data_IF_671286369978
#
_entry.id   IF_671286369978
#
_cell.length_a   1.000
_cell.length_b   1.000
_cell.length_c   1.000
_cell.angle_alpha   90.00
_cell.angle_beta   90.00
_cell.angle_gamma   90.00
#
_symmetry.space_group_name_H-M   'P 1'
#
loop_
_entity.id
_entity.type
_entity.pdbx_description
1 polymer ?
#
# COMPACT_ATOMS: atom_id res chain seq x y z
N UNK A 1 44.70 -4.16 -30.28
CA UNK A 1 44.80 -3.80 -28.71
C UNK A 1 43.82 -4.94 -28.04
N UNK A 2 44.54 -6.11 -27.32
CA UNK A 2 43.80 -7.32 -26.62
C UNK A 2 42.85 -6.91 -25.86
N UNK A 3 42.29 -7.56 -26.09
CA UNK A 3 40.37 -7.48 -25.25
C UNK A 3 40.44 -8.12 -23.65
N UNK A 4 41.63 -8.41 -23.20
CA UNK A 4 41.75 -8.46 -21.38
C UNK A 4 42.07 -7.82 -20.80
N UNK A 5 42.59 -5.90 -21.09
CA UNK A 5 43.29 -5.42 -19.74
C UNK A 5 42.11 -4.16 -19.82
N UNK A 6 41.07 -4.79 -19.93
CA UNK A 6 39.91 -3.29 -19.17
C UNK A 6 39.57 -3.58 -17.22
N UNK A 7 40.07 -2.71 -16.77
CA UNK A 7 40.41 -2.40 -15.42
C UNK A 7 38.70 -2.61 -15.44
N UNK A 8 38.37 -3.31 -13.88
CA UNK A 8 36.80 -3.12 -13.52
C UNK A 8 35.90 -3.06 -14.35
N UNK A 9 35.53 -4.75 -14.43
CA UNK A 9 34.54 -5.04 -15.07
C UNK A 9 33.56 -4.41 -13.85
N UNK A 10 32.92 -3.33 -13.15
CA UNK A 10 31.88 -2.98 -12.29
C UNK A 10 30.78 -3.30 -12.93
N UNK A 11 30.30 -4.59 -12.98
CA UNK A 11 28.70 -4.76 -13.11
C UNK A 11 28.00 -3.48 -13.38
N UNK A 12 27.64 -2.88 -14.57
CA UNK A 12 26.73 -1.93 -14.88
C UNK A 12 25.27 -2.44 -14.11
N UNK A 13 24.49 -1.60 -13.11
CA UNK A 13 22.82 -2.25 -12.81
C UNK A 13 22.48 -2.90 -13.59
N UNK A 14 22.21 -3.61 -14.41
CA UNK A 14 21.06 -4.36 -14.97
C UNK A 14 20.22 -4.20 -15.06
N UNK A 15 19.72 -3.14 -15.64
CA UNK A 15 17.94 -2.71 -16.02
C UNK A 15 17.51 -4.04 -16.42
N UNK A 16 15.52 -4.55 -16.61
CA UNK A 16 15.19 -5.57 -17.23
C UNK A 16 15.02 -4.72 -18.44
N UNK A 17 15.33 -5.70 -19.59
CA UNK A 17 15.14 -5.14 -20.99
C UNK A 17 14.41 -4.63 -21.35
N UNK A 18 12.90 -4.46 -20.92
CA UNK A 18 12.04 -4.28 -20.88
C UNK A 18 11.84 -2.36 -20.81
N UNK A 19 13.07 -2.22 -19.49
CA UNK A 19 12.52 -0.66 -19.33
C UNK A 19 14.24 0.15 -19.80
N UNK A 20 13.47 1.43 -20.68
CA UNK A 20 14.27 1.87 -21.22
C UNK A 20 14.61 3.49 -20.40
N UNK A 21 14.85 4.04 -19.57
CA UNK A 21 14.86 4.71 -18.74
C UNK A 21 14.84 6.51 -19.67
N UNK A 22 14.19 7.35 -19.85
CA UNK A 22 14.18 8.56 -20.57
C UNK A 22 15.82 9.05 -20.44
N UNK A 23 16.35 9.19 -18.82
CA UNK A 23 16.94 10.20 -18.07
C UNK A 23 18.07 9.42 -17.54
N UNK A 24 19.50 9.69 -17.38
CA UNK A 24 20.67 8.93 -16.30
C UNK A 24 20.09 8.67 -14.95
N UNK A 25 19.32 10.22 -14.68
CA UNK A 25 18.71 9.77 -12.90
C UNK A 25 17.88 8.99 -13.02
N UNK A 26 16.97 8.71 -13.94
CA UNK A 26 15.90 7.71 -13.83
C UNK A 26 16.44 6.21 -13.96
N UNK A 27 17.38 6.45 -15.04
CA UNK A 27 18.39 4.99 -14.60
C UNK A 27 19.43 4.52 -13.16
N UNK A 28 19.98 5.32 -12.46
CA UNK A 28 20.38 5.38 -11.34
C UNK A 28 19.32 5.49 -10.33
N UNK A 29 18.21 5.62 -10.67
CA UNK A 29 17.21 5.48 -9.61
C UNK A 29 16.31 4.22 -9.66
N UNK A 30 16.00 4.02 -10.66
CA UNK A 30 15.83 2.58 -10.49
C UNK A 30 16.57 1.45 -10.92
N UNK A 31 17.75 1.19 -11.06
CA UNK A 31 18.88 0.65 -10.73
C UNK A 31 18.99 0.02 -9.36
N UNK A 32 18.98 1.16 -8.21
CA UNK A 32 18.97 1.11 -7.12
C UNK A 32 18.06 0.91 -5.95
N UNK A 33 16.89 1.06 -6.84
CA UNK A 33 15.24 0.49 -6.24
C UNK A 33 15.19 -0.71 -7.17
N UNK A 34 15.47 -1.34 -8.12
CA UNK A 34 15.11 -2.73 -8.77
C UNK A 34 13.86 -2.56 -9.21
N UNK A 35 13.30 -1.16 -9.32
CA UNK A 35 11.64 -0.75 -10.00
C UNK A 35 12.16 -0.03 -11.70
N UNK A 36 10.98 0.16 -12.49
CA UNK A 36 11.40 0.55 -13.51
C UNK A 36 10.24 1.50 -13.53
N UNK A 37 11.32 3.18 -13.96
CA UNK A 37 10.69 4.20 -13.79
C UNK A 37 11.26 4.53 -15.21
N UNK A 38 10.43 4.59 -16.65
CA UNK A 38 10.78 4.72 -17.48
C UNK A 38 10.79 6.22 -17.94
N UNK A 39 9.35 7.19 -17.46
CA UNK A 39 9.83 8.33 -17.43
C UNK A 39 9.77 9.64 -16.77
N UNK A 40 9.94 10.57 -16.71
CA UNK A 40 9.50 11.76 -15.51
C UNK A 40 8.01 11.78 -15.35
N UNK A 41 7.00 11.25 -15.81
CA UNK A 41 5.85 11.44 -15.41
C UNK A 41 5.53 10.03 -14.36
N UNK A 42 6.16 8.77 -15.08
CA UNK A 42 6.12 7.29 -13.82
C UNK A 42 6.52 7.64 -12.61
N UNK A 43 7.83 8.87 -12.84
CA UNK A 43 8.22 9.03 -11.26
C UNK A 43 7.10 10.15 -10.67
N UNK A 44 6.47 11.05 -10.70
CA UNK A 44 5.81 11.75 -9.77
C UNK A 44 4.21 10.74 -9.77
N UNK A 45 3.91 10.03 -10.38
CA UNK A 45 3.37 8.80 -10.28
C UNK A 45 3.38 7.74 -9.54
N UNK A 46 4.49 7.63 -9.05
CA UNK A 46 5.48 6.44 -8.00
C UNK A 46 5.63 7.81 -7.47
N UNK A 47 5.60 8.71 -6.66
CA UNK A 47 5.57 9.47 -5.70
C UNK A 47 4.58 9.96 -5.26
N UNK A 48 3.41 10.35 -5.86
CA UNK A 48 2.15 10.74 -5.39
C UNK A 48 1.79 9.22 -5.03
N UNK A 49 1.70 7.76 -5.53
CA UNK A 49 1.09 6.75 -4.95
C UNK A 49 1.72 6.61 -3.62
N UNK A 50 2.93 6.25 -3.33
CA UNK A 50 3.91 5.89 -2.24
C UNK A 50 3.16 6.88 -1.28
N UNK A 51 3.09 8.40 -1.55
CA UNK A 51 2.62 9.41 -0.29
C UNK A 51 1.63 8.95 0.09
N UNK A 52 0.72 8.28 -1.07
CA UNK A 52 -0.88 7.95 -0.84
C UNK A 52 -0.44 7.30 0.41
N UNK A 53 -0.70 6.30 -0.21
CA UNK A 53 -0.18 4.47 0.85
C UNK A 53 0.25 4.99 2.35
N UNK A 54 1.16 5.99 2.00
CA UNK A 54 1.77 5.99 3.46
C UNK A 54 0.97 6.72 4.52
N UNK A 55 -0.04 7.66 3.71
CA UNK A 55 -1.12 8.52 4.37
C UNK A 55 -2.33 7.96 4.55
N UNK A 56 -2.44 6.80 4.00
CA UNK A 56 -3.81 5.53 4.07
C UNK A 56 -3.31 4.74 4.96
N UNK A 57 -1.66 4.06 5.10
CA UNK A 57 -1.27 2.93 6.18
C UNK A 57 -2.26 3.92 7.84
N UNK A 58 -1.96 4.62 7.71
CA UNK A 58 -1.90 5.71 9.77
C UNK A 58 -3.24 6.31 9.17
N UNK A 59 -4.34 6.23 8.30
CA UNK A 59 -5.57 7.26 8.13
C UNK A 59 -6.52 6.68 9.32
N UNK A 60 -6.58 5.42 8.94
CA UNK A 60 -7.72 4.54 10.07
C UNK A 60 -7.40 4.46 11.41
N UNK A 61 -6.08 4.83 11.72
CA UNK A 61 -5.71 4.41 13.57
C UNK A 61 -6.38 5.27 14.59
N UNK A 62 -6.42 6.57 14.00
CA UNK A 62 -7.14 7.35 14.57
C UNK A 62 -8.74 6.97 15.25
N UNK A 63 -9.36 6.54 14.09
CA UNK A 63 -11.08 6.70 14.48
C UNK A 63 -10.65 5.26 15.12
N UNK A 64 -9.76 4.24 15.11
CA UNK A 64 -10.03 2.66 15.53
C UNK A 64 -9.43 3.17 17.15
N UNK A 65 -8.64 3.89 17.69
CA UNK A 65 -8.40 4.25 18.77
C UNK A 65 -9.56 5.66 19.76
N UNK A 66 -10.28 5.84 18.97
CA UNK A 66 -11.68 6.90 19.37
C UNK A 66 -12.36 6.35 18.99
N UNK A 67 -12.99 5.25 18.61
CA UNK A 67 -13.92 4.00 18.55
C UNK A 67 -13.97 3.28 20.24
N UNK A 68 -12.69 2.85 20.41
CA UNK A 68 -12.14 2.15 21.56
C UNK A 68 -12.28 3.17 22.58
N UNK A 69 -12.25 4.34 22.68
CA UNK A 69 -11.70 5.33 23.87
C UNK A 69 -13.51 5.36 24.64
N UNK A 70 -14.49 5.75 23.53
CA UNK A 70 -15.40 6.37 23.54
C UNK A 70 -16.40 5.36 23.82
N UNK A 71 -15.85 3.39 23.49
CA UNK A 71 -16.70 2.90 23.38
C UNK A 71 -18.08 2.57 22.57
N UNK A 72 -18.15 3.66 21.36
CA UNK A 72 -19.02 4.25 20.85
C UNK A 72 -18.50 3.83 19.30
N UNK A 73 -19.00 4.07 18.01
CA UNK A 73 -18.93 4.10 16.18
C UNK A 73 -20.03 5.05 16.36
N UNK A 74 -20.84 6.13 16.91
CA UNK A 74 -21.64 6.62 16.58
C UNK A 74 -21.17 7.67 15.76
N UNK A 75 -21.96 7.62 14.11
CA UNK A 75 -20.99 8.42 12.95
C UNK A 75 -20.93 7.81 11.80
N UNK A 76 -19.89 6.19 12.51
CA UNK A 76 -19.74 5.39 11.28
C UNK A 76 -20.90 4.56 10.56
N UNK A 77 -20.91 4.63 9.43
CA UNK A 77 -22.16 4.13 8.29
C UNK A 77 -21.51 2.78 8.14
N UNK A 78 -22.63 1.70 8.32
CA UNK A 78 -22.36 0.08 8.56
C UNK A 78 -22.33 -0.42 6.96
N UNK A 79 -22.79 0.47 6.31
CA UNK A 79 -22.76 0.44 4.83
C UNK A 79 -21.55 0.50 4.14
N UNK A 80 -21.44 1.93 4.56
CA UNK A 80 -19.59 2.29 4.08
C UNK A 80 -18.54 1.27 4.84
N UNK A 81 -18.35 0.82 5.79
CA UNK A 81 -17.70 -0.18 6.21
C UNK A 81 -17.88 -1.74 5.47
N UNK A 82 -19.10 -2.26 5.15
CA UNK A 82 -18.77 -3.07 4.83
C UNK A 82 -18.40 -3.14 3.23
N UNK A 83 -18.54 -1.86 2.29
CA UNK A 83 -18.58 -1.84 0.62
C UNK A 83 -16.77 -1.55 0.97
N UNK A 84 -16.13 -1.48 2.08
CA UNK A 84 -14.64 -0.99 2.33
C UNK A 84 -14.16 -1.90 2.51
N UNK A 85 -14.26 -2.94 3.37
CA UNK A 85 -13.98 -4.35 3.30
C UNK A 85 -13.77 -5.56 2.33
N UNK A 86 -15.31 -5.38 1.52
CA UNK A 86 -15.20 -6.04 0.43
C UNK A 86 -14.13 -5.47 -0.77
N UNK A 87 -14.05 -4.07 -0.93
CA UNK A 87 -12.77 -3.91 -1.53
C UNK A 87 -11.70 -4.24 -1.33
N UNK A 88 -11.18 -4.16 -0.58
CA UNK A 88 -10.13 -4.35 0.30
C UNK A 88 -9.61 -6.17 0.12
N UNK A 89 -10.95 -6.56 0.48
CA UNK A 89 -10.93 -8.42 0.12
C UNK A 89 -10.59 -8.70 -0.84
N UNK A 90 -11.23 -7.87 -1.89
CA UNK A 90 -11.07 -8.09 -3.47
C UNK A 90 -9.62 -7.52 -4.03
N UNK A 91 -9.40 -6.32 -3.58
CA UNK A 91 -7.84 -6.45 -3.79
C UNK A 91 -6.92 -6.97 -3.21
N UNK A 92 -7.00 -7.64 -2.02
CA UNK A 92 -5.96 -9.08 -1.22
C UNK A 92 -6.15 -10.18 -2.79
N UNK A 93 -7.25 -10.52 -2.77
CA UNK A 93 -7.21 -11.63 -3.77
C UNK A 93 -7.22 -11.32 -5.36
N UNK A 94 -7.00 -10.06 -5.26
CA UNK A 94 -6.10 -9.65 -6.68
C UNK A 94 -4.73 -10.10 -6.71
N UNK A 95 -3.84 -9.16 -5.56
CA UNK A 95 -2.87 -9.28 -5.51
C UNK A 95 -2.46 -10.97 -5.47
N UNK A 96 -3.05 -11.60 -4.65
CA UNK A 96 -2.53 -13.14 -4.80
C UNK A 96 -2.68 -13.81 -6.11
N UNK A 97 -3.92 -13.83 -6.84
CA UNK A 97 -4.00 -14.45 -8.53
C UNK A 97 -3.17 -13.41 -9.41
N UNK A 98 -2.49 -12.30 -9.10
CA UNK A 98 -1.71 -12.11 -10.06
C UNK A 98 -0.34 -12.19 -9.57
N UNK A 99 0.24 -12.75 -8.30
CA UNK A 99 1.55 -13.26 -8.28
C UNK A 99 2.20 -11.50 -7.60
N UNK A 100 1.46 -11.00 -7.70
CA UNK A 100 1.88 -9.09 -7.07
C UNK A 100 3.37 -9.91 -6.06
N UNK A 101 4.26 -7.92 -5.85
CA UNK A 101 4.96 -8.34 -5.05
C UNK A 101 4.87 -8.35 -3.82
N UNK A 102 5.26 -8.82 -3.19
CA UNK A 102 5.70 -9.85 -1.65
C UNK A 102 4.96 -8.28 -1.05
N UNK A 103 5.53 -6.98 -0.97
CA UNK A 103 5.22 -6.00 0.02
C UNK A 103 3.77 -5.33 -0.51
N UNK A 104 3.29 -5.16 -1.70
CA UNK A 104 2.29 -5.25 -1.94
C UNK A 104 0.73 -6.24 -1.11
N UNK A 105 0.99 -7.60 -1.40
CA UNK A 105 0.72 -8.29 -0.71
C UNK A 105 -0.10 -8.26 0.69
N UNK A 106 1.31 -7.92 1.92
CA UNK A 106 1.49 -7.62 3.18
C UNK A 106 0.70 -6.01 3.42
N UNK A 107 0.81 -5.32 2.50
CA UNK A 107 0.09 -3.75 2.71
C UNK A 107 -1.43 -4.23 2.38
N UNK A 108 -2.21 -5.07 1.34
CA UNK A 108 -3.27 -5.13 1.31
C UNK A 108 -3.54 -6.06 2.50
N UNK A 109 -3.11 -6.73 2.97
CA UNK A 109 -3.64 -8.02 3.86
C UNK A 109 -3.56 -6.92 5.34
N UNK A 110 -2.89 -5.71 5.50
CA UNK A 110 -2.54 -4.83 6.17
C UNK A 110 -4.08 -4.41 6.23
N UNK A 111 -4.84 -4.06 5.34
CA UNK A 111 -5.72 -2.94 5.45
C UNK A 111 -7.05 -3.94 5.52
N UNK A 112 -7.03 -4.88 5.17
CA UNK A 112 -8.10 -5.76 5.43
C UNK A 112 -7.86 -6.44 6.97
N UNK A 113 -6.96 -6.44 7.71
CA UNK A 113 -7.00 -6.90 8.91
C UNK A 113 -7.62 -5.13 9.49
N UNK A 114 -7.00 -3.94 9.60
CA UNK A 114 -7.84 -2.67 9.95
C UNK A 114 -9.15 -2.57 9.48
N UNK A 115 -9.52 -2.67 8.34
CA UNK A 115 -11.23 -3.27 8.03
C UNK A 115 -11.81 -4.07 9.46
N UNK A 116 -11.29 -5.10 9.24
CA UNK A 116 -11.82 -6.16 10.11
C UNK A 116 -11.90 -5.43 11.85
N UNK A 117 -11.03 -4.74 12.04
CA UNK A 117 -10.71 -4.22 13.05
C UNK A 117 -12.23 -3.63 13.78
N UNK A 118 -12.27 -2.61 12.62
CA UNK A 118 -13.41 -1.34 12.47
C UNK A 118 -14.70 -1.83 12.35
N UNK A 119 -15.14 -2.99 11.32
CA UNK A 119 -16.09 -3.57 11.59
C UNK A 119 -16.50 -4.51 12.69
N UNK A 120 -15.19 -5.33 13.27
CA UNK A 120 -15.64 -5.49 14.52
C UNK A 120 -15.60 -4.91 15.66
N UNK A 121 -15.53 -3.43 15.98
CA UNK A 121 -15.89 -1.97 16.79
C UNK A 121 -17.66 -1.97 16.65
N UNK A 122 -17.68 -1.67 15.15
CA UNK A 122 -19.31 -1.50 15.07
C UNK A 122 -19.97 -2.59 15.62
N UNK A 123 -19.59 -3.87 14.99
CA UNK A 123 -21.14 -4.83 15.39
C UNK A 123 -20.33 -5.00 17.18
N UNK A 124 -19.56 -4.94 17.88
CA UNK A 124 -19.34 -4.98 19.09
C UNK A 124 -20.44 -3.87 19.65
N UNK A 125 -19.87 -2.54 19.52
CA UNK A 125 -20.26 -0.90 20.24
C UNK A 125 -21.88 -1.07 19.93
N UNK A 126 -22.07 -1.15 18.37
CA UNK A 126 -23.51 -0.94 17.86
C UNK A 126 -24.55 -1.83 17.74
N UNK A 127 -23.96 -2.99 17.38
CA UNK A 127 -24.98 -3.67 16.96
C UNK A 127 -25.60 -4.63 18.12
N UNK A 128 -24.19 -5.42 19.10
CA UNK A 128 -24.80 -6.03 19.98
C UNK A 128 -24.63 -5.23 21.30
N UNK A 129 -24.89 -3.58 20.93
CA UNK A 129 -25.36 -2.71 22.42
C UNK A 129 -23.97 -2.87 23.51
N UNK A 130 -23.47 -3.17 23.47
CA UNK A 130 -22.31 -3.17 24.69
C UNK A 130 -21.77 -1.66 24.27
N UNK A 131 -22.16 -0.79 23.93
CA UNK A 131 -21.25 0.86 23.73
C UNK A 131 -22.12 1.33 24.25
N UNK A 132 -21.47 2.80 24.81
CA UNK A 132 -22.17 3.53 25.14
C UNK A 132 -22.90 4.91 24.59
N UNK A 133 -24.04 4.97 24.57
CA UNK A 133 -24.83 6.09 23.58
C UNK A 133 -24.14 7.44 23.94
N UNK A 134 -23.30 8.12 22.89
CA UNK A 134 -22.79 9.08 22.99
C UNK A 134 -24.61 10.39 23.01
N UNK A 135 -24.45 10.75 24.38
CA UNK A 135 -25.60 12.11 24.11
C UNK A 135 -24.55 13.09 23.42
#
# INVERSE_FOLDING_TARGET
>A
MPPYLSPLHIAKPSLPPSCEPANAFLYHLSATFHTCIPTNLALISTLLGTCSIVSWLFAQLPQIYKNHKLKSTSGLSAFFLTEWLLGDLTNLLGCLFTGQASWQIIIAAYYVFVDCCLCGQWVWYEMLHHGRPLR
#
